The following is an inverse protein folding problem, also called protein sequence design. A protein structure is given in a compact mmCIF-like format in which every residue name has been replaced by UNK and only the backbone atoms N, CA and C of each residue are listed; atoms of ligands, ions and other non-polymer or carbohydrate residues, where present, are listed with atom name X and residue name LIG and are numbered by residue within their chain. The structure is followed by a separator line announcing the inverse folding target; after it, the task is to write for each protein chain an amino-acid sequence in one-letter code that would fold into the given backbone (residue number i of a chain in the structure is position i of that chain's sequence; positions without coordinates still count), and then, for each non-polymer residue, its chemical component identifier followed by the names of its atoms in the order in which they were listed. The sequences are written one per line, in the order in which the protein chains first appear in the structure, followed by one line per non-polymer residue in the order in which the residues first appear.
data_IF_314080815716
#
_entry.id   IF_314080815716
#
_cell.length_a   1.000
_cell.length_b   1.000
_cell.length_c   1.000
_cell.angle_alpha   90.00
_cell.angle_beta   90.00
_cell.angle_gamma   90.00
#
_symmetry.space_group_name_H-M   'P 1'
#
loop_
_entity.id
_entity.type
_entity.pdbx_description
1 polymer ?
#
# COMPACT_ATOMS: atom_id res chain seq x y z
N UNK A 1 -9.62 32.59 13.87
CA UNK A 1 -10.57 32.14 12.73
C UNK A 1 -9.91 31.94 11.21
N UNK A 2 -9.40 32.34 10.48
CA UNK A 2 -8.88 32.49 9.60
C UNK A 2 -7.67 31.52 9.66
N UNK A 3 -6.95 31.52 10.60
CA UNK A 3 -5.83 30.96 10.91
C UNK A 3 -5.81 29.39 11.16
N UNK A 4 -7.14 28.77 11.46
CA UNK A 4 -7.46 27.81 11.41
C UNK A 4 -7.92 26.98 10.36
N UNK A 5 -8.33 27.53 9.68
CA UNK A 5 -8.66 27.37 7.86
C UNK A 5 -7.55 27.03 6.88
N UNK A 6 -6.77 28.19 7.39
CA UNK A 6 -5.59 27.37 7.11
C UNK A 6 -3.90 26.35 7.47
N UNK A 7 -4.42 26.23 8.50
CA UNK A 7 -4.16 25.17 9.41
C UNK A 7 -4.22 23.95 8.91
N UNK A 8 -5.53 23.89 8.57
CA UNK A 8 -6.34 22.81 8.10
C UNK A 8 -6.06 22.20 6.25
N UNK A 9 -5.81 23.36 5.74
CA UNK A 9 -5.49 23.03 4.38
C UNK A 9 -4.25 22.57 4.49
N UNK A 10 -2.92 23.15 5.67
CA UNK A 10 -1.86 23.30 5.26
C UNK A 10 -1.48 21.20 5.84
N UNK A 11 -2.60 20.90 6.73
CA UNK A 11 -2.18 19.57 7.77
C UNK A 11 -2.77 18.41 6.46
N UNK A 12 -3.49 18.67 5.74
CA UNK A 12 -3.98 17.98 4.39
C UNK A 12 -2.66 17.78 3.47
N UNK A 13 -1.93 18.88 2.93
CA UNK A 13 -0.48 18.84 2.71
C UNK A 13 0.26 18.23 2.93
N UNK A 14 0.47 18.10 4.28
CA UNK A 14 1.57 17.70 5.53
C UNK A 14 1.47 15.78 5.22
N UNK A 15 0.06 15.84 5.36
CA UNK A 15 -0.18 13.81 5.52
C UNK A 15 -0.14 13.92 4.28
N UNK A 16 -0.67 14.09 3.13
CA UNK A 16 0.15 13.78 1.57
C UNK A 16 1.24 13.60 1.33
N UNK A 17 2.29 14.58 2.48
CA UNK A 17 3.71 14.65 1.83
C UNK A 17 4.17 13.72 2.55
N UNK A 18 3.92 12.96 3.68
CA UNK A 18 4.16 12.46 4.75
C UNK A 18 3.87 10.93 4.42
N UNK A 19 2.88 11.03 3.54
CA UNK A 19 2.74 9.38 3.25
C UNK A 19 3.59 8.77 3.16
N UNK A 20 3.22 7.29 3.84
CA UNK A 20 4.30 6.41 3.92
C UNK A 20 3.82 5.48 2.79
N UNK A 21 4.70 5.23 1.65
CA UNK A 21 4.61 4.09 0.89
C UNK A 21 5.15 3.12 0.69
N UNK A 22 4.43 1.60 1.55
CA UNK A 22 5.29 0.03 1.71
C UNK A 22 4.81 -0.27 0.33
N UNK A 23 6.39 -0.52 -0.60
CA UNK A 23 6.22 -2.02 -1.31
C UNK A 23 6.76 -3.17 -1.42
N UNK A 24 5.84 -3.88 -1.22
CA UNK A 24 5.74 -5.57 -0.59
C UNK A 24 5.91 -6.45 -2.04
N UNK A 25 7.01 -7.12 -2.18
CA UNK A 25 6.92 -8.00 -2.95
C UNK A 25 7.17 -9.45 -2.89
N UNK A 26 5.77 -10.23 -3.46
CA UNK A 26 5.39 -11.48 -3.00
C UNK A 26 6.02 -12.61 -4.01
N UNK A 27 6.83 -13.39 -3.62
CA UNK A 27 7.59 -14.37 -4.53
C UNK A 27 6.63 -15.93 -4.15
N UNK A 28 6.51 -16.50 -5.20
CA UNK A 28 5.96 -18.05 -4.52
C UNK A 28 6.55 -18.94 -5.90
N UNK A 29 6.20 -20.13 -6.35
CA UNK A 29 6.06 -21.04 -7.07
C UNK A 29 4.51 -21.26 -7.60
N UNK A 30 4.56 -21.98 -9.00
CA UNK A 30 3.51 -22.64 -8.84
C UNK A 30 2.49 -21.58 -9.00
N UNK A 31 2.18 -19.94 -9.37
CA UNK A 31 1.16 -19.19 -9.53
C UNK A 31 0.56 -18.54 -8.28
N UNK A 32 1.45 -18.97 -7.01
CA UNK A 32 1.02 -18.90 -5.61
C UNK A 32 0.67 -17.79 -5.32
N UNK A 33 1.94 -16.47 -5.76
CA UNK A 33 1.32 -15.33 -5.06
C UNK A 33 0.66 -14.71 -6.16
N UNK A 34 0.09 -14.67 -6.88
CA UNK A 34 -1.25 -14.08 -7.93
C UNK A 34 -2.64 -15.06 -7.28
N UNK A 35 -2.29 -16.50 -6.57
CA UNK A 35 -3.26 -16.99 -6.54
C UNK A 35 -4.05 -16.28 -4.88
N UNK A 36 -2.65 -16.16 -3.85
CA UNK A 36 -2.73 -15.11 -2.90
C UNK A 36 -3.39 -13.77 -3.04
N UNK A 37 -2.79 -13.27 -3.90
CA UNK A 37 -3.64 -11.90 -4.32
C UNK A 37 -4.69 -11.84 -4.89
N UNK A 38 -5.25 -12.78 -5.37
CA UNK A 38 -6.90 -13.07 -5.86
C UNK A 38 -7.46 -13.34 -4.71
N UNK A 39 -7.27 -14.09 -3.73
CA UNK A 39 -7.98 -14.61 -2.70
C UNK A 39 -8.51 -13.30 -2.29
N UNK A 40 -6.99 -12.68 -1.49
CA UNK A 40 -7.13 -11.41 -0.87
C UNK A 40 -8.29 -10.53 -1.07
N UNK A 41 -8.23 -10.56 -2.31
CA UNK A 41 -9.72 -9.56 -3.10
C UNK A 41 -11.02 -10.12 -3.18
N UNK A 42 -11.14 -11.49 -3.46
CA UNK A 42 -12.02 -12.13 -3.29
C UNK A 42 -12.86 -12.56 -2.03
N UNK A 43 -11.73 -12.42 -1.28
CA UNK A 43 -12.62 -12.59 0.62
C UNK A 43 -13.14 -11.60 1.49
N UNK A 44 -12.57 -10.47 0.22
CA UNK A 44 -13.63 -9.12 0.90
C UNK A 44 -12.31 -8.26 1.74
N UNK A 45 -10.85 -9.00 1.66
CA UNK A 45 -9.78 -7.95 3.16
C UNK A 45 -9.50 -7.33 2.32
N UNK A 46 -9.00 -7.10 0.70
CA UNK A 46 -8.60 -6.23 0.38
C UNK A 46 -9.74 -4.70 0.41
N UNK A 47 -10.51 -4.94 0.63
CA UNK A 47 -11.87 -3.92 0.57
C UNK A 47 -11.43 -3.47 2.26
N UNK A 48 -11.74 -4.28 2.83
CA UNK A 48 -11.94 -4.29 4.27
C UNK A 48 -10.49 -3.36 4.57
N UNK A 49 -9.43 -3.38 4.01
CA UNK A 49 -7.96 -2.84 4.37
C UNK A 49 -8.20 -1.14 3.46
N UNK A 50 -8.65 -1.13 2.80
CA UNK A 50 -8.80 0.17 1.69
C UNK A 50 -10.17 0.64 2.82
N UNK A 51 -10.52 0.15 3.45
CA UNK A 51 -12.05 1.07 4.39
C UNK A 51 -11.23 1.49 5.57
N UNK A 52 -10.27 0.96 5.95
CA UNK A 52 -9.56 1.41 7.09
C UNK A 52 -8.89 3.11 7.00
N UNK A 53 -9.05 3.72 8.19
CA UNK A 53 -8.73 5.32 8.38
C UNK A 53 -7.27 5.12 8.23
N UNK A 54 -7.02 6.16 7.24
CA UNK A 54 -5.63 6.60 6.65
C UNK A 54 -5.17 5.02 5.68
N UNK A 55 -5.80 4.60 4.96
CA UNK A 55 -5.22 3.88 3.88
C UNK A 55 -5.69 4.77 2.67
N UNK A 56 -4.53 4.65 1.72
CA UNK A 56 -4.26 5.47 0.50
C UNK A 56 -4.59 4.71 -0.97
N UNK A 57 -3.84 3.72 -0.07
CA UNK A 57 -3.56 2.44 -1.89
C UNK A 57 -3.39 1.05 -1.36
N UNK A 58 -4.01 0.42 -1.87
CA UNK A 58 -3.47 -1.07 -1.42
C UNK A 58 -4.42 -1.70 -2.47
N UNK A 59 -2.96 -2.03 -3.39
CA UNK A 59 -3.67 -2.11 -4.69
C UNK A 59 -2.33 -3.34 -5.71
N UNK A 60 -2.30 -4.27 -6.01
CA UNK A 60 -1.18 -5.27 -6.28
C UNK A 60 -1.66 -5.18 -8.11
N UNK A 61 0.05 -5.72 -8.36
CA UNK A 61 0.27 -5.71 -9.98
C UNK A 61 1.31 -6.89 -10.24
N UNK A 62 1.06 -7.64 -11.03
CA UNK A 62 2.18 -8.58 -12.05
C UNK A 62 3.17 -7.91 -12.58
N UNK A 63 4.38 -8.86 -11.95
CA UNK A 63 5.41 -8.57 -12.75
C UNK A 63 5.41 -9.15 -14.20
N UNK A 64 5.83 -8.24 -15.45
CA UNK A 64 5.77 -9.17 -16.43
C UNK A 64 6.50 -9.58 -17.16
N UNK A 65 8.25 -9.58 -16.03
CA UNK A 65 8.94 -10.36 -16.88
C UNK A 65 8.85 -11.54 -15.48
N UNK A 66 8.35 -11.83 -14.62
CA UNK A 66 8.76 -12.67 -13.70
C UNK A 66 7.08 -13.19 -13.07
N UNK A 67 6.05 -13.90 -13.90
CA UNK A 67 4.96 -14.37 -13.32
C UNK A 67 4.57 -14.94 -11.96
N UNK A 68 5.97 -15.38 -11.39
CA UNK A 68 5.47 -15.74 -9.99
C UNK A 68 5.99 -14.47 -8.81
N UNK A 69 5.89 -13.42 -9.38
CA UNK A 69 6.19 -12.36 -8.42
C UNK A 69 5.11 -11.35 -8.79
N UNK A 70 4.54 -11.19 -7.40
CA UNK A 70 3.48 -9.63 -7.20
C UNK A 70 3.89 -8.85 -6.22
N UNK A 71 3.32 -7.52 -6.69
CA UNK A 71 4.00 -6.61 -6.24
C UNK A 71 2.77 -5.58 -5.42
N UNK A 72 2.53 -5.70 -3.87
CA UNK A 72 1.79 -5.01 -3.19
C UNK A 72 2.39 -3.38 -3.36
N UNK A 73 1.43 -2.63 -3.75
CA UNK A 73 1.41 -1.31 -3.41
C UNK A 73 0.69 -0.82 -2.48
N UNK A 74 0.82 -0.69 -1.13
CA UNK A 74 0.17 -0.66 0.33
C UNK A 74 0.61 0.78 0.80
N UNK A 75 -0.02 2.01 0.64
CA UNK A 75 -0.01 3.65 1.01
C UNK A 75 -0.50 3.89 2.31
N UNK A 76 -0.11 4.83 3.46
CA UNK A 76 -1.18 4.97 4.72
C UNK A 76 -0.63 6.42 4.32
N UNK A 77 -1.30 7.30 5.15
CA UNK A 77 -1.18 8.87 5.93
C UNK A 77 -0.22 8.98 6.56
N UNK A 78 -0.06 8.06 7.47
CA UNK A 78 0.68 8.27 8.87
C UNK A 78 1.54 6.68 9.10
N UNK A 79 2.55 6.65 9.98
CA UNK A 79 2.74 5.72 10.41
C UNK A 79 1.90 5.39 11.84
N UNK A 80 0.90 5.88 12.53
CA UNK A 80 -0.13 5.76 13.07
C UNK A 80 -1.01 4.91 12.41
N UNK A 81 -1.49 5.17 11.41
CA UNK A 81 -2.12 4.56 10.50
C UNK A 81 -2.10 2.91 10.25
N UNK A 82 -0.79 3.13 9.87
CA UNK A 82 0.16 1.53 9.54
C UNK A 82 0.20 0.80 11.14
N UNK A 83 0.37 1.91 12.11
CA UNK A 83 -0.12 0.65 13.48
C UNK A 83 -1.13 0.22 13.89
N UNK A 84 -2.03 0.92 13.54
CA UNK A 84 -3.90 0.79 13.90
C UNK A 84 -3.93 -0.69 12.78
N UNK A 85 -3.71 -0.48 11.94
CA UNK A 85 -3.69 -1.77 10.57
C UNK A 85 -3.60 -2.40 11.07
N UNK A 86 -2.09 -3.01 11.84
CA UNK A 86 -1.15 -3.78 11.94
C UNK A 86 -1.84 -4.48 13.61
N UNK A 87 -2.62 -3.52 14.23
CA UNK A 87 -3.52 -4.09 15.60
C UNK A 87 -4.77 -4.44 15.29
N UNK A 88 -5.18 -5.07 13.58
CA UNK A 88 -6.21 -5.36 13.97
C UNK A 88 -5.98 -7.15 13.99
N UNK A 89 -7.36 -7.68 13.86
CA UNK A 89 -7.19 -9.33 13.91
C UNK A 89 -7.19 -9.75 12.11
N UNK A 90 -7.20 -8.79 11.24
CA UNK A 90 -6.65 -9.37 10.06
C UNK A 90 -5.68 -9.72 9.51
N UNK A 91 -5.03 -9.13 10.33
CA UNK A 91 -3.47 -9.06 10.52
C UNK A 91 -3.14 -10.96 10.60
N UNK A 92 -3.62 -11.27 11.19
CA UNK A 92 -3.93 -13.13 10.71
C UNK A 92 -4.36 -13.85 9.89
N UNK A 93 -5.04 -13.19 9.11
CA UNK A 93 -5.68 -13.74 8.08
C UNK A 93 -5.45 -13.41 6.80
N UNK A 94 -4.15 -12.19 6.77
CA UNK A 94 -3.22 -12.60 6.38
C UNK A 94 -1.73 -13.20 5.96
N UNK A 95 -1.74 -13.02 7.32
CA UNK A 95 -0.77 -14.35 7.91
C UNK A 95 -0.32 -15.73 7.59
N UNK A 96 -1.75 -16.05 7.45
CA UNK A 96 -2.33 -17.28 7.43
C UNK A 96 -2.04 -17.81 5.58
N UNK A 97 -3.09 -16.74 5.16
CA UNK A 97 -2.86 -16.35 3.40
C UNK A 97 -1.63 -16.82 2.78
N UNK A 98 -0.49 -16.01 3.42
CA UNK A 98 0.77 -16.15 3.57
C UNK A 98 1.51 -17.59 3.70
N UNK A 99 0.95 -18.02 4.73
CA UNK A 99 1.70 -19.58 4.95
C UNK A 99 0.86 -20.37 4.28
N UNK A 100 -0.25 -20.32 3.59
CA UNK A 100 -1.06 -21.18 2.40
C UNK A 100 -0.82 -21.38 1.37
N UNK A 101 0.09 -20.29 0.33
CA UNK A 101 0.69 -19.87 -0.71
C UNK A 101 2.12 -20.23 -0.54
N UNK A 102 2.71 -20.49 1.07
CA UNK A 102 4.21 -20.28 0.77
C UNK A 102 4.98 -19.51 0.44
N UNK A 103 4.74 -18.14 0.37
CA UNK A 103 5.31 -16.91 -0.26
C UNK A 103 5.84 -16.18 0.88
N UNK A 104 7.35 -15.83 0.02
CA UNK A 104 8.27 -15.41 0.54
C UNK A 104 8.45 -13.55 -0.18
N UNK A 105 8.53 -12.95 0.89
CA UNK A 105 8.72 -11.05 0.70
C UNK A 105 9.44 -10.49 1.74
N UNK A 106 10.00 -9.77 -0.15
CA UNK A 106 10.86 -8.38 0.72
C UNK A 106 10.12 -7.16 0.75
N UNK A 107 10.41 -5.96 1.41
CA UNK A 107 9.92 -5.17 1.69
C UNK A 107 10.38 -3.97 1.76
N UNK A 108 9.89 -2.72 0.90
CA UNK A 108 10.67 -1.40 0.87
C UNK A 108 9.75 -0.18 1.25
N UNK A 109 10.36 0.81 1.72
CA UNK A 109 9.42 2.14 2.62
C UNK A 109 9.99 3.15 1.84
N UNK A 110 8.66 4.22 1.52
CA UNK A 110 9.21 4.96 0.83
C UNK A 110 8.50 6.15 0.97
N UNK A 111 8.49 7.59 1.42
CA UNK A 111 7.78 8.66 1.80
C UNK A 111 7.93 9.54 0.38
N UNK A 112 6.74 10.08 -0.01
CA UNK A 112 6.67 11.29 -1.16
C UNK A 112 7.43 12.81 -1.46
N UNK A 113 8.75 12.50 -1.44
CA UNK A 113 9.46 13.15 -2.29
C UNK A 113 8.74 14.81 -2.59
N UNK A 114 7.96 14.53 -3.31
CA UNK A 114 7.63 15.93 -4.37
C UNK A 114 7.97 15.27 -5.73
N UNK A 115 7.67 16.37 -6.46
CA UNK A 115 8.44 16.99 -7.56
C UNK A 115 8.27 17.80 -8.28
N UNK A 116 9.77 18.25 -8.66
CA UNK A 116 9.83 19.77 -9.16
C UNK A 116 9.41 19.86 -10.57
N UNK A 117 8.79 21.29 -10.40
CA UNK A 117 7.85 21.48 -11.55
C UNK A 117 8.59 21.43 -12.88
N UNK A 118 9.73 21.44 -12.94
CA UNK A 118 10.45 21.31 -13.83
C UNK A 118 10.68 20.16 -14.55
N UNK A 119 9.82 19.16 -13.74
CA UNK A 119 10.14 17.72 -14.66
C UNK A 119 8.44 17.45 -15.20
N UNK A 120 7.70 18.46 -14.75
CA UNK A 120 6.31 17.54 -15.60
C UNK A 120 6.42 18.04 -17.45
N UNK A 121 7.50 18.60 -17.73
CA UNK A 121 7.88 18.44 -19.06
C UNK A 121 7.63 17.47 -19.73
N UNK A 122 8.25 16.20 -18.95
CA UNK A 122 8.45 14.93 -19.02
C UNK A 122 7.29 14.03 -19.07
N UNK A 123 6.38 14.47 -18.49
CA UNK A 123 4.69 13.70 -18.18
C UNK A 123 3.80 14.16 -19.64
N UNK A 124 3.98 13.32 -20.00
CA UNK A 124 2.73 13.02 -21.24
C UNK A 124 1.29 13.20 -20.42
N UNK A 125 0.36 14.28 -20.38
CA UNK A 125 -0.79 14.26 -20.00
C UNK A 125 -2.12 13.96 -20.36
#
# INVERSE_FOLDING_TARGET
MSSLLLAGCDNNQKENSMAITVNLRYTGVDGNARKFAEEMITSGTVDAIRAEEGNLRYEYYQSLDDPETILLIDSWASQEAIDAHHATQMMATIAALREKYDLHMTVERYTNAGMPETDNQFIRK
#
